data_IF_061100608424
#
_entry.id   IF_061100608424
#
_cell.length_a   1.000
_cell.length_b   1.000
_cell.length_c   1.000
_cell.angle_alpha   90.00
_cell.angle_beta   90.00
_cell.angle_gamma   90.00
#
_symmetry.space_group_name_H-M   'P 1'
#
loop_
_entity.id
_entity.type
_entity.pdbx_description
1 polymer ?
#
# COMPACT_ATOMS: atom_id res chain seq x y z
N UNK A 1 -20.25 14.11 -20.40
CA UNK A 1 -21.58 13.30 -19.48
C UNK A 1 -20.82 11.86 -19.19
N UNK A 2 -20.35 11.01 -19.98
CA UNK A 2 -20.06 9.63 -19.90
C UNK A 2 -18.91 9.41 -19.03
N UNK A 3 -17.89 10.46 -18.45
CA UNK A 3 -16.97 9.91 -17.46
C UNK A 3 -17.47 10.39 -16.21
N UNK A 4 -18.17 11.31 -15.98
CA UNK A 4 -18.75 11.48 -14.90
C UNK A 4 -19.35 10.52 -14.12
N UNK A 5 -20.14 9.92 -15.26
CA UNK A 5 -21.37 8.70 -14.86
C UNK A 5 -20.79 7.22 -14.77
N UNK A 6 -19.75 7.07 -15.42
CA UNK A 6 -18.71 5.92 -15.19
C UNK A 6 -17.56 6.46 -13.81
N UNK A 7 -17.59 7.48 -13.16
CA UNK A 7 -16.27 7.82 -11.92
C UNK A 7 -17.57 8.01 -10.83
N UNK A 8 -18.81 7.95 -11.58
CA UNK A 8 -19.84 8.18 -9.77
C UNK A 8 -20.30 6.69 -8.94
N UNK A 9 -20.09 6.63 -7.92
CA UNK A 9 -20.73 5.48 -7.02
C UNK A 9 -22.21 5.40 -6.50
N UNK A 10 -22.91 4.25 -6.55
CA UNK A 10 -24.11 4.68 -6.16
C UNK A 10 -24.03 4.19 -4.30
N UNK A 11 -25.04 4.58 -3.74
CA UNK A 11 -25.12 4.53 -2.54
C UNK A 11 -24.73 2.54 -1.79
N UNK A 12 -25.22 2.06 -2.61
CA UNK A 12 -25.05 0.58 -2.36
C UNK A 12 -23.47 -0.07 -2.77
N UNK A 13 -22.54 0.44 -3.56
CA UNK A 13 -21.14 0.47 -3.31
C UNK A 13 -20.47 0.44 -2.48
N UNK A 14 -21.23 2.25 -1.83
CA UNK A 14 -20.20 3.19 -1.15
C UNK A 14 -20.55 2.47 0.19
N UNK A 15 -21.54 1.46 0.41
CA UNK A 15 -21.59 0.74 1.29
C UNK A 15 -20.84 -0.51 1.60
N UNK A 16 -20.57 -1.26 0.34
CA UNK A 16 -19.69 -2.34 0.52
C UNK A 16 -18.22 -1.53 0.28
N UNK A 17 -17.85 -1.06 -0.19
CA UNK A 17 -16.49 -0.75 -0.65
C UNK A 17 -15.48 -0.63 0.11
N UNK A 18 -15.87 0.02 1.51
CA UNK A 18 -14.78 0.03 2.66
C UNK A 18 -14.82 -1.59 3.43
N UNK A 19 -15.75 -2.26 3.16
CA UNK A 19 -15.33 -4.16 3.55
C UNK A 19 -14.69 -4.75 2.97
N UNK A 20 -14.65 -4.29 1.35
CA UNK A 20 -13.73 -4.78 0.37
C UNK A 20 -12.41 -4.26 0.60
N UNK A 21 -11.58 -2.74 0.79
CA UNK A 21 -10.63 -2.34 1.18
C UNK A 21 -9.86 -2.96 2.77
N UNK A 22 -11.02 -3.23 3.74
CA UNK A 22 -10.20 -4.13 4.52
C UNK A 22 -9.78 -5.18 4.50
N UNK A 23 -10.38 -5.39 3.39
CA UNK A 23 -10.24 -7.52 3.27
C UNK A 23 -8.90 -7.45 2.43
N UNK A 24 -8.60 -6.20 1.26
CA UNK A 24 -7.69 -5.83 0.80
C UNK A 24 -6.24 -6.01 1.85
N UNK A 25 -6.40 -4.87 3.00
CA UNK A 25 -5.09 -4.83 3.88
C UNK A 25 -5.43 -6.13 4.92
N UNK A 26 -6.46 -6.83 4.88
CA UNK A 26 -6.33 -8.37 6.07
C UNK A 26 -5.15 -9.01 4.92
N UNK A 27 -5.68 -9.32 3.45
CA UNK A 27 -4.84 -10.18 2.98
C UNK A 27 -2.86 -9.67 2.77
N UNK A 28 -2.98 -8.12 2.67
CA UNK A 28 -1.49 -7.68 2.57
C UNK A 28 -1.29 -8.17 4.20
N UNK A 29 -2.11 -7.45 5.47
CA UNK A 29 -0.94 -8.01 6.84
C UNK A 29 -1.06 -9.48 6.51
N UNK A 30 -1.66 -10.12 6.56
CA UNK A 30 -1.55 -11.68 6.70
C UNK A 30 -0.09 -11.72 5.47
N UNK A 31 0.12 -11.15 4.15
CA UNK A 31 0.87 -11.70 3.49
C UNK A 31 2.33 -11.35 3.85
N UNK A 32 2.16 -10.25 4.44
CA UNK A 32 3.24 -9.90 5.37
C UNK A 32 3.84 -9.99 6.81
N UNK A 33 3.26 -11.18 7.62
CA UNK A 33 3.38 -11.53 8.72
C UNK A 33 4.04 -12.95 8.28
N UNK A 34 4.65 -13.20 9.74
CA UNK A 34 5.66 -14.68 10.29
C UNK A 34 5.26 -15.68 9.77
N UNK A 35 3.41 -15.97 9.56
CA UNK A 35 3.15 -16.83 8.91
C UNK A 35 3.38 -17.09 7.50
N UNK A 36 3.89 -16.14 6.92
CA UNK A 36 3.92 -16.42 5.29
C UNK A 36 5.35 -16.15 5.21
N UNK A 37 6.30 -14.90 5.74
CA UNK A 37 7.31 -14.97 5.44
C UNK A 37 8.22 -15.40 6.22
N UNK A 38 9.65 -15.87 6.40
CA UNK A 38 10.60 -16.33 7.28
C UNK A 38 11.84 -15.76 6.49
N UNK A 39 12.44 -15.04 7.43
CA UNK A 39 13.60 -14.12 6.99
C UNK A 39 14.71 -15.30 6.56
N UNK A 40 15.59 -15.07 5.67
CA UNK A 40 16.34 -16.01 4.74
C UNK A 40 16.15 -16.94 3.97
N UNK A 41 14.66 -17.29 3.62
CA UNK A 41 14.34 -18.03 3.38
C UNK A 41 13.18 -17.98 2.14
N UNK A 42 11.93 -17.19 2.38
CA UNK A 42 10.96 -16.54 1.42
C UNK A 42 11.60 -15.90 1.07
N UNK A 43 11.19 -15.97 -0.43
CA UNK A 43 11.56 -14.81 -1.67
C UNK A 43 10.36 -14.03 -1.79
N UNK A 44 10.78 -12.59 -2.70
CA UNK A 44 9.45 -11.97 -3.15
C UNK A 44 8.88 -12.41 -3.81
N UNK A 45 8.89 -13.33 -4.67
CA UNK A 45 7.85 -13.69 -5.75
C UNK A 45 7.23 -14.72 -4.95
N UNK A 46 7.59 -15.75 -3.50
CA UNK A 46 6.88 -16.47 -3.35
C UNK A 46 5.40 -15.60 -2.40
N UNK A 47 6.08 -14.65 -1.62
CA UNK A 47 4.74 -13.81 -1.40
C UNK A 47 4.16 -13.13 -1.98
N UNK A 48 4.36 -13.16 -3.69
CA UNK A 48 2.77 -12.88 -4.99
C UNK A 48 2.65 -13.90 -4.98
N UNK A 49 3.28 -14.84 -4.68
CA UNK A 49 1.83 -16.33 -5.34
C UNK A 49 1.48 -16.30 -3.72
N UNK A 50 2.04 -16.29 -2.84
CA UNK A 50 0.83 -16.11 -1.58
C UNK A 50 0.20 -15.65 -1.79
N UNK A 51 -0.33 -14.09 -2.30
CA UNK A 51 -1.35 -13.02 -2.12
C UNK A 51 -2.14 -13.46 -3.52
N UNK A 52 -1.75 -14.25 -4.33
CA UNK A 52 -2.57 -14.66 -5.46
C UNK A 52 -3.65 -15.67 -5.17
N UNK A 53 -2.82 -16.86 -4.47
CA UNK A 53 -3.76 -17.97 -4.11
C UNK A 53 -4.19 -17.59 -2.74
N UNK A 54 -4.54 -16.89 -1.91
CA UNK A 54 -5.00 -16.31 -1.01
C UNK A 54 -6.70 -15.71 -1.26
N UNK A 55 -6.28 -15.28 -2.72
CA UNK A 55 -7.39 -14.41 -3.53
C UNK A 55 -8.39 -15.06 -3.82
N UNK A 56 -7.80 -16.49 -4.28
CA UNK A 56 -8.30 -17.30 -5.26
C UNK A 56 -8.70 -18.22 -4.64
N UNK A 57 -8.58 -18.60 -3.43
CA UNK A 57 -9.22 -19.50 -2.42
C UNK A 57 -10.50 -18.48 -1.58
N UNK A 58 -10.44 -16.88 -1.69
CA UNK A 58 -11.44 -16.42 -1.13
C UNK A 58 -12.26 -16.60 -2.60
N UNK A 59 -12.49 -17.24 -3.45
CA UNK A 59 -13.53 -16.84 -4.51
C UNK A 59 -13.07 -15.16 -5.47
N UNK A 60 -12.06 -14.88 -4.75
CA UNK A 60 -11.52 -12.90 -5.23
C UNK A 60 -11.03 -13.03 -6.84
N UNK A 61 -11.18 -11.71 -7.34
CA UNK A 61 -10.47 -11.72 -8.73
C UNK A 61 -9.19 -10.48 -8.17
N UNK A 62 -7.80 -10.69 -8.62
CA UNK A 62 -6.86 -9.93 -8.26
C UNK A 62 -7.37 -9.09 -9.96
N UNK A 63 -7.01 -7.54 -10.33
CA UNK A 63 -7.61 -7.22 -11.35
C UNK A 63 -6.13 -6.30 -11.81
N UNK A 64 -5.05 -6.37 -11.65
CA UNK A 64 -3.38 -6.35 -12.02
C UNK A 64 -3.10 -7.79 -11.01
N UNK A 65 -1.78 -7.71 -11.48
CA UNK A 65 -0.61 -9.06 -10.75
C UNK A 65 -0.05 -8.48 -9.61
N UNK A 66 -0.20 -8.87 -8.26
CA UNK A 66 0.31 -7.93 -6.94
C UNK A 66 2.21 -7.84 -7.38
N UNK A 67 2.59 -6.87 -6.94
CA UNK A 67 3.93 -6.69 -6.88
C UNK A 67 4.68 -6.92 -5.37
N UNK A 68 5.68 -7.32 -5.25
CA UNK A 68 6.23 -7.10 -3.72
C UNK A 68 7.65 -6.74 -4.09
N UNK A 69 8.54 -6.28 -3.61
CA UNK A 69 9.59 -5.21 -3.32
C UNK A 69 10.11 -5.17 -2.58
N UNK A 70 11.80 -5.24 -2.32
CA UNK A 70 12.63 -5.30 -0.68
C UNK A 70 13.36 -4.13 -1.00
N UNK A 71 13.20 -3.08 -0.15
CA UNK A 71 14.17 -2.52 -0.09
C UNK A 71 15.67 -2.47 1.00
N UNK A 72 16.35 -2.78 1.11
CA UNK A 72 17.65 -3.39 1.38
C UNK A 72 18.66 -2.15 1.82
N UNK A 73 19.30 -1.92 3.04
CA UNK A 73 20.22 -0.68 3.38
C UNK A 73 21.75 -1.45 2.24
N UNK A 74 22.06 -0.13 1.98
CA UNK A 74 22.92 -0.05 1.17
C UNK A 74 22.78 -0.42 -0.83
N UNK A 75 21.54 -0.54 -0.90
CA UNK A 75 21.32 -1.18 -2.52
C UNK A 75 20.53 0.22 -2.94
N UNK A 76 20.72 0.53 -4.11
CA UNK A 76 20.21 1.91 -5.01
C UNK A 76 18.79 1.40 -5.36
N UNK A 77 18.58 0.25 -5.85
CA UNK A 77 17.52 -0.56 -6.41
C UNK A 77 16.47 -1.33 -5.49
N UNK A 78 15.29 -1.02 -5.50
CA UNK A 78 14.53 -2.12 -5.19
C UNK A 78 14.65 -3.37 -5.96
N UNK A 79 14.64 -4.49 -5.17
CA UNK A 79 14.96 -6.19 -5.19
C UNK A 79 13.37 -6.82 -5.90
N UNK A 80 13.25 -7.59 -6.40
CA UNK A 80 12.38 -8.37 -6.62
C UNK A 80 12.25 -9.76 -7.19
N UNK A 81 11.39 -10.82 -6.91
CA UNK A 81 11.77 -11.81 -8.30
C UNK A 81 12.21 -12.96 -7.04
N UNK A 82 12.95 -13.52 -7.17
CA UNK A 82 13.26 -14.80 -6.64
C UNK A 82 14.77 -14.39 -5.39
N UNK A 83 14.70 -12.94 -5.02
CA UNK A 83 15.50 -12.25 -4.08
C UNK A 83 14.97 -12.64 -2.72
N UNK A 84 15.61 -12.99 -1.88
CA UNK A 84 15.08 -13.89 -0.48
C UNK A 84 15.12 -12.54 0.40
N UNK A 85 14.07 -12.79 1.16
CA UNK A 85 13.71 -11.10 2.15
C UNK A 85 14.82 -11.67 3.49
N UNK A 86 15.09 -10.73 3.88
CA UNK A 86 15.83 -10.50 5.06
C UNK A 86 16.02 -9.68 6.57
N UNK A 87 16.31 -10.46 7.69
CA UNK A 87 15.93 -9.34 8.67
C UNK A 87 16.65 -8.11 8.28
N UNK A 88 15.69 -6.60 8.59
CA UNK A 88 16.09 -5.49 8.11
C UNK A 88 16.06 -4.64 6.88
N UNK A 89 15.24 -5.85 5.92
CA UNK A 89 14.43 -5.02 5.02
C UNK A 89 13.21 -4.61 5.30
N UNK A 90 13.27 -3.68 4.51
CA UNK A 90 11.48 -3.26 4.07
C UNK A 90 11.23 -3.41 2.90
N UNK A 91 9.90 -4.06 3.40
CA UNK A 91 8.81 -4.63 1.99
C UNK A 91 7.90 -3.87 1.64
N UNK A 92 7.95 -3.59 0.56
CA UNK A 92 7.03 -2.71 -0.02
C UNK A 92 6.05 -3.79 -1.21
N UNK A 93 4.36 -3.52 -0.93
CA UNK A 93 3.49 -4.54 -2.34
C UNK A 93 2.67 -3.00 -2.28
N UNK A 94 2.17 -3.15 -4.07
CA UNK A 94 1.37 -3.00 -4.75
C UNK A 94 0.02 -4.22 -4.71
N UNK A 95 -0.98 -3.81 -4.26
CA UNK A 95 -2.34 -5.05 -4.56
C UNK A 95 -3.56 -4.80 -4.24
N UNK A 96 -4.49 -5.03 -5.29
CA UNK A 96 -5.28 -4.75 -5.82
C UNK A 96 -6.94 -5.86 -6.16
N UNK A 97 -7.63 -6.12 -5.57
CA UNK A 97 -8.67 -7.09 -5.73
C UNK A 97 -9.90 -6.82 -6.05
N UNK A 98 -10.97 -7.30 -6.97
CA UNK A 98 -12.23 -7.00 -7.55
C UNK A 98 -13.17 -7.88 -7.06
N UNK A 99 -14.24 -6.94 -6.49
CA UNK A 99 -15.32 -7.52 -5.75
C UNK A 99 -16.61 -7.02 -6.21
N UNK A 100 -17.81 -7.57 -6.97
CA UNK A 100 -18.62 -6.46 -7.61
C UNK A 100 -18.45 -5.81 -8.64
N UNK A 101 -17.68 -5.88 -9.20
CA UNK A 101 -17.19 -4.68 -10.25
C UNK A 101 -16.19 -3.61 -9.80
N UNK A 102 -15.91 -3.54 -7.81
CA UNK A 102 -15.17 -2.18 -7.68
C UNK A 102 -13.50 -2.75 -7.57
N UNK A 103 -12.75 -2.35 -7.59
CA UNK A 103 -11.57 -2.43 -7.60
C UNK A 103 -10.83 -1.70 -6.15
N UNK A 104 -10.17 -2.18 -5.79
CA UNK A 104 -8.81 -1.79 -4.63
C UNK A 104 -7.60 -1.20 -5.16
N UNK A 105 -6.69 -0.45 -4.68
CA UNK A 105 -5.72 -0.30 -5.16
C UNK A 105 -5.03 0.00 -4.00
N UNK A 106 -3.99 -1.00 -3.18
CA UNK A 106 -3.30 -0.50 -2.39
C UNK A 106 -2.33 -0.96 -1.85
N UNK A 107 -1.23 -0.03 -1.32
CA UNK A 107 0.39 0.25 -1.31
C UNK A 107 0.64 -0.04 0.06
N UNK A 108 1.41 -1.70 0.72
CA UNK A 108 1.69 -0.56 2.16
C UNK A 108 3.31 -1.77 2.75
N UNK A 109 3.90 -0.70 3.31
CA UNK A 109 5.08 -0.99 4.26
C UNK A 109 4.81 -1.78 5.08
N UNK A 110 5.83 -3.01 5.06
CA UNK A 110 6.75 -3.73 6.27
C UNK A 110 7.91 -3.44 6.52
N UNK A 111 8.32 -3.60 7.73
CA UNK A 111 9.89 -4.17 8.20
C UNK A 111 10.35 -5.37 8.77
N UNK A 112 10.86 -5.92 8.25
CA UNK A 112 11.35 -7.11 8.93
C UNK A 112 12.46 -6.81 9.76
N UNK A 113 11.43 -7.30 11.17
CA UNK A 113 12.54 -6.62 12.55
C UNK A 113 14.11 -7.82 12.14
N UNK A 114 15.01 -6.94 13.05
CA UNK A 114 16.56 -7.90 13.10
C UNK A 114 16.29 -8.53 14.39
N UNK A 115 17.02 -9.47 14.89
CA UNK A 115 17.27 -9.89 16.18
C UNK A 115 17.06 -9.04 17.34
N UNK A 116 16.20 -8.84 18.07
CA UNK A 116 16.01 -8.10 19.07
C UNK A 116 15.46 -6.69 19.28
N UNK A 117 15.12 -6.29 18.13
CA UNK A 117 14.30 -5.34 17.74
C UNK A 117 12.88 -6.10 18.14
N UNK A 118 11.96 -4.94 18.68
CA UNK A 118 10.48 -5.17 18.79
C UNK A 118 9.61 -4.54 18.08
N UNK A 119 10.16 -3.00 17.45
CA UNK A 119 9.67 -2.10 16.16
C UNK A 119 10.82 -1.79 15.30
N UNK A 120 10.02 -1.07 14.16
CA UNK A 120 10.84 -0.88 13.60
C UNK A 120 12.13 0.43 13.75
N UNK A 121 13.23 0.91 13.27
CA UNK A 121 14.13 1.81 13.42
C UNK A 121 12.89 3.40 13.39
N UNK A 122 13.46 3.78 14.43
CA UNK A 122 12.60 5.58 14.75
C UNK A 122 13.14 5.98 13.59
N UNK A 123 14.08 6.13 12.82
CA UNK A 123 13.91 6.85 11.14
C UNK A 123 12.66 6.35 10.59
N UNK A 124 12.58 5.22 10.38
CA UNK A 124 11.69 4.27 9.29
C UNK A 124 9.93 4.82 9.81
N UNK A 125 10.00 4.72 11.26
CA UNK A 125 8.85 5.26 11.71
C UNK A 125 8.78 6.62 11.88
N UNK A 126 9.63 7.62 11.96
CA UNK A 126 9.18 8.97 11.52
C UNK A 126 9.27 9.53 9.75
N UNK A 127 10.02 8.96 9.15
CA UNK A 127 9.58 8.76 7.32
C UNK A 127 8.03 8.43 7.23
N UNK A 128 7.58 7.05 8.06
CA UNK A 128 6.42 6.82 7.71
C UNK A 128 5.01 7.94 8.56
N UNK A 129 5.13 8.21 9.59
CA UNK A 129 4.72 9.80 10.06
C UNK A 129 4.69 10.62 8.99
N UNK A 130 5.96 10.94 8.25
CA UNK A 130 5.76 12.31 7.39
C UNK A 130 4.96 12.01 6.54
N UNK A 131 5.05 10.86 5.57
CA UNK A 131 4.08 10.28 4.67
C UNK A 131 2.67 10.56 4.76
N UNK A 132 2.21 10.00 6.34
CA UNK A 132 0.63 9.89 6.54
C UNK A 132 0.24 11.17 7.23
N UNK A 133 1.16 12.44 7.56
CA UNK A 133 0.68 13.82 7.10
C UNK A 133 0.66 14.63 5.88
N UNK A 134 0.92 13.75 5.11
CA UNK A 134 0.44 14.22 3.53
C UNK A 134 -0.57 13.12 3.39
N UNK A 135 -0.70 12.38 3.20
CA UNK A 135 -1.74 11.79 3.00
C UNK A 135 -2.97 12.28 3.42
N UNK A 136 -3.04 12.55 5.20
CA UNK A 136 -4.03 13.50 6.27
C UNK A 136 -4.58 15.12 5.34
N UNK A 137 -3.30 15.52 4.84
CA UNK A 137 -3.33 16.56 4.30
C UNK A 137 -4.20 16.85 3.03
N UNK A 138 -3.69 15.39 1.56
CA UNK A 138 -4.35 15.66 0.82
C UNK A 138 -5.89 14.74 0.61
N UNK A 139 -6.29 14.16 1.69
CA UNK A 139 -7.61 13.81 2.25
C UNK A 139 -8.40 14.88 2.70
N UNK A 140 -7.65 15.25 3.51
CA UNK A 140 -8.40 16.54 4.31
C UNK A 140 -8.91 17.80 3.17
N UNK A 141 -7.95 17.51 1.83
CA UNK A 141 -8.37 18.41 0.89
C UNK A 141 -9.95 18.16 -0.12
N UNK A 142 -10.01 16.60 -0.17
CA UNK A 142 -11.34 16.47 -0.88
C UNK A 142 -12.38 16.83 -0.40
N UNK A 143 -13.04 17.51 -1.57
CA UNK A 143 -14.78 18.03 -1.03
C UNK A 143 -15.19 17.83 -2.61
N UNK A 144 -16.57 17.35 -2.54
CA UNK A 144 -17.85 17.54 -3.59
C UNK A 144 -17.25 18.59 -4.36
N UNK A 145 -17.14 18.86 -5.76
CA UNK A 145 -17.31 20.19 -6.81
C UNK A 145 -15.56 20.68 -7.07
N UNK A 146 -15.00 20.29 -6.11
CA UNK A 146 -13.28 20.63 -6.43
C UNK A 146 -12.80 19.57 -7.22
N UNK A 147 -11.60 20.55 -7.99
CA UNK A 147 -10.84 19.46 -8.99
C UNK A 147 -10.01 18.95 -8.59
N UNK A 148 -9.34 17.63 -8.89
CA UNK A 148 -7.76 17.25 -8.60
C UNK A 148 -6.78 18.29 -8.56
N UNK A 149 -7.13 19.36 -9.24
CA UNK A 149 -5.82 20.42 -9.27
C UNK A 149 -6.23 21.26 -7.77
N UNK A 150 -7.15 21.84 -7.39
CA UNK A 150 -7.50 22.51 -6.33
C UNK A 150 -7.16 21.44 -5.05
N UNK A 151 -7.36 20.73 -5.00
CA UNK A 151 -7.30 19.59 -3.59
C UNK A 151 -5.70 19.68 -3.96
N UNK A 152 -4.66 19.57 -5.20
CA UNK A 152 -3.65 19.24 -5.23
C UNK A 152 -2.61 20.67 -4.44
N UNK A 153 -3.21 22.02 -5.30
CA UNK A 153 -2.79 22.99 -4.54
C UNK A 153 -2.84 23.53 -3.02
N UNK A 154 -4.78 22.87 -2.30
CA UNK A 154 -4.63 23.17 -1.11
C UNK A 154 -3.64 22.37 -0.14
N UNK A 155 -3.35 20.69 -0.48
CA UNK A 155 -2.60 19.89 -0.07
C UNK A 155 -1.45 20.72 0.40
N UNK A 156 -0.62 21.05 -0.71
CA UNK A 156 0.65 21.48 -1.07
C UNK A 156 0.88 22.69 -0.23
N UNK A 157 -0.61 23.66 0.56
CA UNK A 157 0.23 24.58 1.09
C UNK A 157 -0.15 24.44 2.52
N UNK A 158 -0.47 22.89 2.83
CA UNK A 158 -0.43 22.34 4.29
C UNK A 158 0.80 22.17 4.52
N UNK A 159 1.64 21.41 3.53
CA UNK A 159 3.17 20.51 3.72
C UNK A 159 3.63 21.72 4.36
N UNK A 160 4.67 21.00 5.56
CA UNK A 160 5.51 21.19 6.29
C UNK A 160 6.70 21.59 4.90
N UNK A 161 7.30 23.29 5.10
CA UNK A 161 8.36 23.47 4.09
C UNK A 161 9.32 22.83 3.76
N UNK A 162 9.88 21.60 5.18
CA UNK A 162 10.66 20.89 4.87
C UNK A 162 10.38 19.45 4.02
N UNK A 163 8.79 19.61 3.60
CA UNK A 163 8.86 18.40 3.25
C UNK A 163 8.14 18.55 1.46
N UNK A 164 8.27 19.99 1.17
CA UNK A 164 7.83 20.70 0.09
C UNK A 164 9.46 20.04 -0.68
N UNK A 165 10.16 20.36 -0.31
CA UNK A 165 11.37 20.05 -1.35
C UNK A 165 11.91 18.65 -1.11
N UNK A 166 11.34 17.89 -1.01
CA UNK A 166 11.22 16.25 -0.74
C UNK A 166 10.74 15.70 -2.01
N UNK A 167 9.49 16.24 -2.05
CA UNK A 167 8.25 16.09 -2.73
C UNK A 167 8.10 16.45 -4.60
N UNK A 168 9.04 17.16 -4.84
CA UNK A 168 9.14 18.26 -6.22
C UNK A 168 9.69 17.26 -7.34
#
# INVERSE_FOLDING_TARGET
MAVGWLETRTAAEMEVYPQIVRLAHFIISEGFSNSVIEPGRTTADDVVWWLREKVSRLGLQAWFHPSVGIIRQGRDAMLQGDEIIQKGDMLWTDFGITYLGLNTDTQHLAYVLRDGEHEAPAGLRAGLHSANRVQDAVTSAFRTGRTGNDILAEARGTYDPDLQSKVA
#
